data_IF_336584821997
#
_entry.id   IF_336584821997
#
_cell.length_a   1.000
_cell.length_b   1.000
_cell.length_c   1.000
_cell.angle_alpha   90.00
_cell.angle_beta   90.00
_cell.angle_gamma   90.00
#
_symmetry.space_group_name_H-M   'P 1'
#
loop_
_entity.id
_entity.type
_entity.pdbx_description
1 polymer ?
#
# COMPACT_ATOMS: atom_id res chain seq x y z
N UNK A 1 0.30 11.20 10.25
CA UNK A 1 0.40 11.68 8.77
C UNK A 1 1.61 10.49 8.83
N UNK A 2 1.79 10.53 7.48
CA UNK A 2 3.17 9.27 6.93
C UNK A 2 3.90 10.12 7.01
N UNK A 3 5.31 10.35 7.08
CA UNK A 3 6.26 10.83 6.45
C UNK A 3 6.54 10.20 5.18
N UNK A 4 6.89 11.08 4.00
CA UNK A 4 7.16 10.31 2.49
C UNK A 4 8.13 9.07 3.06
N UNK A 5 9.09 9.05 3.76
CA UNK A 5 10.03 7.19 4.28
C UNK A 5 8.95 6.17 4.34
N UNK A 6 8.12 6.25 5.65
CA UNK A 6 6.75 5.34 5.53
C UNK A 6 5.98 5.24 4.99
N UNK A 7 5.69 6.14 3.82
CA UNK A 7 4.58 6.04 2.76
C UNK A 7 5.28 5.42 1.74
N UNK A 8 7.13 5.82 1.46
CA UNK A 8 7.21 4.74 0.33
C UNK A 8 7.43 3.20 0.82
N UNK A 9 7.79 2.94 1.71
CA UNK A 9 7.62 1.38 2.43
C UNK A 9 6.28 0.82 2.31
N UNK A 10 5.11 1.50 2.66
CA UNK A 10 3.68 1.38 2.61
C UNK A 10 3.37 0.56 0.97
N UNK A 11 3.85 1.62 -0.13
CA UNK A 11 3.55 1.64 -1.12
C UNK A 11 4.25 -0.06 -1.53
N UNK A 12 5.35 -0.12 -1.30
CA UNK A 12 6.22 -1.82 -1.01
C UNK A 12 5.55 -2.87 -1.01
N UNK A 13 4.67 -2.73 0.62
CA UNK A 13 3.82 -3.85 0.86
C UNK A 13 2.63 -3.90 0.02
N UNK A 14 2.14 -2.83 -0.70
CA UNK A 14 1.31 -3.04 -1.55
C UNK A 14 1.39 -3.39 -2.69
N UNK A 15 2.53 -2.72 -3.24
CA UNK A 15 2.95 -3.28 -4.89
C UNK A 15 3.28 -4.50 -4.80
N UNK A 16 3.98 -5.13 -3.65
CA UNK A 16 4.63 -6.75 -3.76
C UNK A 16 3.13 -7.50 -3.49
N UNK A 17 2.59 -7.79 -4.08
CA UNK A 17 1.02 -8.49 -4.03
C UNK A 17 1.61 -9.83 -4.56
N UNK A 18 1.52 -11.00 -3.22
CA UNK A 18 1.45 -12.68 -3.87
C UNK A 18 0.64 -13.01 -4.31
N UNK A 19 -0.66 -12.73 -4.07
CA UNK A 19 -1.86 -12.99 -4.41
C UNK A 19 -2.67 -13.00 -5.71
N UNK A 20 -1.70 -11.96 -6.71
CA UNK A 20 -2.13 -11.66 -8.19
C UNK A 20 -2.19 -13.24 -8.62
N UNK A 21 -3.59 -13.25 -9.54
CA UNK A 21 -3.31 -14.66 -10.46
C UNK A 21 -2.62 -14.42 -11.43
N UNK A 22 -1.47 -15.60 -11.47
CA UNK A 22 -0.86 -16.01 -12.45
C UNK A 22 0.51 -15.17 -12.74
N UNK A 23 1.32 -14.88 -11.82
CA UNK A 23 2.47 -14.98 -11.27
C UNK A 23 3.17 -16.03 -11.17
N UNK A 24 3.93 -15.66 -11.59
CA UNK A 24 5.58 -17.22 -12.07
C UNK A 24 6.38 -16.73 -10.44
N UNK A 25 6.68 -16.24 -10.18
CA UNK A 25 7.85 -15.91 -8.70
C UNK A 25 6.91 -15.33 -7.85
N UNK A 26 5.56 -15.73 -7.27
CA UNK A 26 4.71 -15.58 -6.28
C UNK A 26 5.94 -15.61 -4.99
N UNK A 27 6.40 -16.55 -4.78
CA UNK A 27 7.61 -16.81 -3.94
C UNK A 27 8.39 -16.17 -3.19
N UNK A 28 9.19 -15.42 -4.46
CA UNK A 28 9.83 -14.35 -4.26
C UNK A 28 9.08 -13.46 -4.08
N UNK A 29 8.15 -12.81 -4.29
CA UNK A 29 7.33 -11.54 -4.27
C UNK A 29 6.76 -11.56 -2.55
N UNK A 30 6.40 -12.89 -2.40
CA UNK A 30 6.30 -12.71 -0.86
C UNK A 30 7.59 -12.09 -0.28
N UNK A 31 8.67 -12.46 -0.23
CA UNK A 31 10.08 -12.05 0.16
C UNK A 31 9.99 -10.85 0.49
N UNK A 32 9.86 -10.34 -1.29
CA UNK A 32 9.48 -8.54 -1.05
C UNK A 32 8.67 -7.92 -0.38
N UNK A 33 7.32 -8.41 0.02
CA UNK A 33 6.48 -7.88 0.71
C UNK A 33 6.66 -7.83 2.75
N UNK A 34 7.65 -9.30 2.47
CA UNK A 34 8.07 -9.23 3.68
C UNK A 34 9.07 -8.17 4.13
N UNK A 35 10.03 -8.04 3.32
CA UNK A 35 10.98 -7.37 3.60
C UNK A 35 10.47 -5.12 3.18
N UNK A 36 9.58 -4.97 2.91
CA UNK A 36 8.71 -4.00 2.52
C UNK A 36 8.11 -3.76 4.09
N UNK A 37 7.49 -4.35 4.26
CA UNK A 37 6.85 -5.13 6.13
C UNK A 37 7.71 -4.32 6.81
N UNK A 38 9.29 -5.41 6.93
CA UNK A 38 9.91 -4.98 8.02
C UNK A 38 10.83 -3.66 7.90
N UNK A 39 10.81 -3.00 6.78
CA UNK A 39 11.67 -1.49 6.42
C UNK A 39 10.36 -0.82 7.46
N UNK A 40 9.14 -0.89 6.21
CA UNK A 40 8.06 -0.14 7.31
C UNK A 40 8.03 -0.10 9.08
N UNK A 41 8.21 -1.30 9.44
CA UNK A 41 8.24 -1.68 11.21
C UNK A 41 9.69 -0.80 11.05
N UNK A 42 10.47 -0.94 10.87
CA UNK A 42 11.46 -0.32 11.70
C UNK A 42 11.78 1.29 11.37
N UNK A 43 10.81 2.00 10.71
CA UNK A 43 11.25 3.43 10.70
C UNK A 43 9.82 3.78 11.22
N UNK A 44 8.61 2.67 11.36
CA UNK A 44 7.69 3.38 12.70
C UNK A 44 7.87 2.88 13.93
N UNK A 45 8.79 2.41 14.52
CA UNK A 45 9.02 2.16 15.88
C UNK A 45 9.83 3.29 16.35
N UNK A 46 10.84 3.51 16.44
CA UNK A 46 11.99 4.37 16.94
C UNK A 46 11.06 5.44 16.53
N UNK A 47 9.87 6.50 16.62
CA UNK A 47 9.38 7.46 15.98
C UNK A 47 8.36 7.76 17.31
N UNK A 48 7.67 6.28 17.43
CA UNK A 48 6.54 6.23 18.67
C UNK A 48 6.44 5.16 19.62
N UNK A 49 7.14 4.72 20.10
CA UNK A 49 7.47 3.74 21.35
C UNK A 49 6.27 2.84 21.65
N UNK A 50 5.68 3.99 21.99
CA UNK A 50 4.46 3.82 22.78
C UNK A 50 3.05 3.68 21.99
N UNK A 51 3.22 3.98 20.52
CA UNK A 51 2.31 2.94 19.83
C UNK A 51 2.09 2.06 19.26
N UNK A 52 2.49 0.73 20.09
CA UNK A 52 1.92 -0.42 19.53
C UNK A 52 1.58 -0.98 18.45
N UNK A 53 0.51 -0.30 18.50
CA UNK A 53 -0.53 -0.27 17.31
C UNK A 53 -0.39 0.36 15.95
N UNK A 54 0.18 0.96 15.93
CA UNK A 54 0.52 1.90 14.80
C UNK A 54 0.83 1.28 13.09
N UNK A 55 1.13 0.23 13.37
CA UNK A 55 1.94 -0.46 11.94
C UNK A 55 0.81 -1.50 11.63
N UNK A 56 -0.06 -2.08 12.83
CA UNK A 56 -1.23 -2.34 12.36
C UNK A 56 -2.44 -1.49 11.82
N UNK A 57 -2.70 -0.91 12.63
CA UNK A 57 -3.42 0.53 12.09
C UNK A 57 -3.11 0.90 11.12
N UNK A 58 -2.40 1.55 10.19
CA UNK A 58 -1.65 1.57 9.37
C UNK A 58 -2.00 0.21 8.15
N UNK A 59 -1.41 -0.85 8.23
CA UNK A 59 -2.00 -1.67 7.04
C UNK A 59 -3.18 -2.06 7.10
N UNK A 60 -3.94 -2.24 8.27
CA UNK A 60 -5.39 -2.45 8.20
C UNK A 60 -6.36 -0.64 7.03
N UNK A 61 -5.78 0.41 7.56
CA UNK A 61 -6.65 1.47 6.80
C UNK A 61 -6.10 1.26 5.12
N UNK A 62 -4.44 0.58 4.41
CA UNK A 62 -4.32 0.41 3.79
C UNK A 62 -5.28 -0.42 2.95
N UNK A 63 -5.50 -1.29 3.54
CA UNK A 63 -6.15 -2.68 3.53
C UNK A 63 -7.66 -2.74 2.95
N UNK A 64 -8.19 -1.07 3.71
CA UNK A 64 -9.40 -0.92 3.71
C UNK A 64 -9.34 -0.02 2.06
N UNK A 65 -8.23 0.56 1.37
CA UNK A 65 -8.33 1.37 0.58
C UNK A 65 -8.73 0.54 -0.64
N UNK A 66 -8.50 -0.99 -0.56
CA UNK A 66 -8.28 -1.92 -1.81
C UNK A 66 -10.12 -2.35 -2.00
N UNK A 67 -10.86 -1.08 -0.90
CA UNK A 67 -12.25 -1.32 -1.42
C UNK A 67 -12.90 -0.72 -2.26
N UNK A 68 -11.90 0.74 -2.36
CA UNK A 68 -12.62 1.72 -3.20
C UNK A 68 -12.41 0.77 -4.61
N UNK A 69 -13.68 1.21 -5.63
CA UNK A 69 -13.64 0.51 -6.53
C UNK A 69 -12.21 1.82 -7.77
N UNK A 70 -11.73 1.06 -8.82
CA UNK A 70 -11.33 1.96 -9.66
C UNK A 70 -12.51 3.17 -10.97
N UNK A 71 -13.60 2.51 -10.89
CA UNK A 71 -14.59 3.24 -11.33
C UNK A 71 -14.88 4.66 -10.66
N UNK A 72 -14.46 4.50 -9.16
CA UNK A 72 -14.86 6.05 -8.60
C UNK A 72 -13.59 6.95 -8.70
N UNK A 73 -12.24 5.98 -8.02
CA UNK A 73 -11.39 6.49 -8.60
C UNK A 73 -11.42 8.04 -9.80
N UNK A 74 -11.60 7.17 -10.58
CA UNK A 74 -11.70 7.56 -12.39
C UNK A 74 -12.59 8.76 -12.49
N UNK A 75 -13.79 8.58 -11.94
CA UNK A 75 -14.81 9.71 -12.04
C UNK A 75 -14.53 10.74 -11.42
N UNK A 76 -14.01 10.68 -9.65
CA UNK A 76 -13.82 11.52 -8.82
C UNK A 76 -12.03 12.21 -9.23
N UNK A 77 -11.11 11.58 -9.78
CA UNK A 77 -9.42 12.45 -10.19
C UNK A 77 -9.35 12.50 -11.22
N UNK A 78 -9.90 11.35 -12.29
CA UNK A 78 -8.98 11.03 -13.61
C UNK A 78 -9.88 12.11 -14.56
N UNK A 79 -11.34 11.80 -14.27
CA UNK A 79 -11.97 12.75 -15.64
C UNK A 79 -12.17 14.34 -15.42
N UNK A 80 -12.26 15.16 -14.44
CA UNK A 80 -11.87 16.52 -15.11
C UNK A 80 -10.99 16.96 -15.64
N UNK A 81 -9.34 15.79 -16.12
CA UNK A 81 -8.35 15.85 -16.64
C UNK A 81 -8.55 15.25 -17.81
N UNK A 82 -9.14 13.94 -18.32
CA UNK A 82 -9.48 13.73 -19.21
C UNK A 82 -10.63 13.31 -19.72
N UNK A 83 -11.36 14.21 -19.30
CA UNK A 83 -12.81 14.39 -19.97
C UNK A 83 -13.22 12.99 -20.63
N UNK A 84 -14.25 12.54 -22.24
CA UNK A 84 -14.59 11.70 -22.43
C UNK A 84 -13.78 9.93 -22.52
N UNK A 85 -12.28 10.18 -22.52
CA UNK A 85 -11.51 9.21 -23.18
C UNK A 85 -11.45 7.53 -21.86
N UNK A 86 -11.92 6.56 -22.57
CA UNK A 86 -11.66 5.35 -21.88
C UNK A 86 -10.38 5.29 -21.50
N UNK A 87 -10.09 4.81 -20.32
CA UNK A 87 -8.92 4.45 -19.64
C UNK A 87 -9.01 2.13 -19.58
#
# INVERSE_FOLDING_TARGET
DLSPKEYAYLKGTVIFNPDVPGLKASLFIEGLQYEAQHALKEVLVPLHPDDRGRFARILLTASTLKTITPSLITELFFRPVIGQANM
#
